data_IF_013858217654
#
_entry.id   IF_013858217654
#
_cell.length_a   1.000
_cell.length_b   1.000
_cell.length_c   1.000
_cell.angle_alpha   90.00
_cell.angle_beta   90.00
_cell.angle_gamma   90.00
#
_symmetry.space_group_name_H-M   'P 1'
#
loop_
_entity.id
_entity.type
_entity.pdbx_description
1 polymer ?
#
# COMPACT_ATOMS: atom_id res chain seq x y z
N UNK A 1 31.35 -63.53 -35.47
CA UNK A 1 31.95 -64.07 -34.24
C UNK A 1 31.51 -63.01 -33.07
N UNK A 2 30.59 -62.60 -32.39
CA UNK A 2 30.28 -61.35 -32.24
C UNK A 2 30.79 -61.64 -30.44
N UNK A 3 31.91 -60.16 -30.08
CA UNK A 3 31.72 -59.75 -28.40
C UNK A 3 32.23 -58.49 -28.64
N UNK A 4 32.37 -57.45 -27.91
CA UNK A 4 32.69 -56.20 -27.05
C UNK A 4 32.44 -54.78 -28.08
N UNK A 5 31.85 -53.82 -27.20
CA UNK A 5 32.11 -53.67 -25.79
C UNK A 5 30.87 -52.51 -25.40
N UNK A 6 30.56 -52.44 -24.36
CA UNK A 6 29.33 -51.88 -23.36
C UNK A 6 29.87 -50.44 -23.28
N UNK A 7 28.50 -49.66 -23.79
CA UNK A 7 28.80 -48.02 -23.06
C UNK A 7 27.16 -47.88 -22.80
N UNK A 8 26.99 -48.05 -21.91
CA UNK A 8 25.56 -47.76 -20.71
C UNK A 8 25.02 -46.52 -21.48
N UNK A 9 23.55 -46.65 -21.76
CA UNK A 9 22.59 -45.94 -21.05
C UNK A 9 23.09 -44.51 -20.71
N UNK A 10 22.41 -42.87 -20.93
CA UNK A 10 21.61 -42.08 -20.06
C UNK A 10 21.20 -40.75 -21.05
N UNK A 11 19.80 -40.84 -21.17
CA UNK A 11 19.24 -39.57 -21.08
C UNK A 11 18.82 -38.89 -22.28
N UNK A 12 18.16 -38.03 -23.21
CA UNK A 12 16.97 -37.68 -21.99
C UNK A 12 15.26 -38.20 -23.19
N UNK A 13 14.63 -38.32 -22.18
CA UNK A 13 13.29 -38.40 -22.21
C UNK A 13 12.83 -36.49 -22.11
N UNK A 14 12.79 -36.09 -23.41
CA UNK A 14 12.33 -34.76 -23.72
C UNK A 14 11.24 -34.09 -24.46
N UNK A 15 10.80 -35.22 -24.96
CA UNK A 15 9.47 -35.35 -25.96
C UNK A 15 7.94 -36.08 -25.00
N UNK A 16 7.74 -36.03 -23.89
CA UNK A 16 6.67 -36.15 -23.15
C UNK A 16 6.33 -35.74 -22.04
N UNK A 17 6.38 -34.18 -22.21
CA UNK A 17 5.99 -33.20 -21.29
C UNK A 17 5.13 -32.29 -22.57
N UNK A 18 4.06 -32.76 -22.85
CA UNK A 18 3.22 -31.68 -23.83
C UNK A 18 1.72 -32.50 -23.15
N UNK A 19 1.45 -32.00 -22.25
CA UNK A 19 0.13 -32.04 -21.66
C UNK A 19 -0.05 -31.41 -20.37
N UNK A 20 -0.10 -30.17 -20.99
CA UNK A 20 -0.88 -29.52 -19.24
C UNK A 20 -2.13 -29.85 -18.91
N UNK A 21 -1.96 -30.03 -17.90
CA UNK A 21 -3.34 -30.29 -17.52
C UNK A 21 -4.61 -29.10 -18.19
N UNK A 22 -5.33 -28.87 -18.73
CA UNK A 22 -6.12 -28.48 -19.19
C UNK A 22 -6.82 -28.09 -17.77
N UNK A 23 -6.81 -26.71 -16.71
CA UNK A 23 -8.01 -26.48 -15.85
C UNK A 23 -9.33 -26.31 -17.00
N UNK A 24 -10.16 -27.49 -16.75
CA UNK A 24 -11.11 -27.58 -16.88
C UNK A 24 -11.90 -26.14 -16.44
N UNK A 25 -12.32 -25.20 -17.17
CA UNK A 25 -12.67 -23.88 -17.04
C UNK A 25 -14.23 -24.70 -16.12
N UNK A 26 -14.17 -24.57 -14.77
CA UNK A 26 -15.08 -24.97 -14.08
C UNK A 26 -15.86 -23.46 -14.41
N UNK A 27 -17.41 -23.50 -14.64
CA UNK A 27 -18.00 -22.71 -14.94
C UNK A 27 -17.75 -21.12 -13.79
N UNK A 28 -16.73 -20.49 -13.75
CA UNK A 28 -16.49 -19.60 -12.94
C UNK A 28 -17.67 -18.27 -13.27
N UNK A 29 -18.36 -18.49 -12.12
CA UNK A 29 -19.27 -17.49 -11.89
C UNK A 29 -19.10 -16.06 -12.12
N UNK A 30 -19.53 -14.95 -12.97
CA UNK A 30 -19.33 -14.13 -13.36
C UNK A 30 -18.28 -13.47 -12.16
N UNK A 31 -16.59 -14.16 -12.44
CA UNK A 31 -15.91 -13.15 -11.84
C UNK A 31 -16.24 -11.78 -11.22
N UNK A 32 -16.64 -11.20 -9.87
CA UNK A 32 -16.53 -9.79 -10.34
C UNK A 32 -15.73 -8.94 -10.04
N UNK A 33 -15.10 -8.39 -10.95
CA UNK A 33 -14.12 -7.33 -11.62
C UNK A 33 -14.38 -6.37 -11.07
N UNK A 34 -13.13 -5.08 -10.47
CA UNK A 34 -13.85 -4.15 -10.71
C UNK A 34 -13.20 -3.52 -11.97
N UNK A 35 -14.61 -2.41 -11.73
CA UNK A 35 -15.06 -1.31 -13.27
C UNK A 35 -13.21 -0.64 -13.46
N UNK A 36 -12.39 -0.05 -12.37
CA UNK A 36 -11.42 -0.01 -12.58
C UNK A 36 -10.46 -1.16 -14.00
N UNK A 37 -10.14 -1.80 -13.88
CA UNK A 37 -9.75 -2.60 -14.58
C UNK A 37 -10.53 -2.84 -16.12
N UNK A 38 -11.53 -2.65 -16.09
CA UNK A 38 -12.28 -2.70 -17.84
C UNK A 38 -12.28 -1.13 -18.38
N UNK A 39 -12.18 -0.36 -17.25
CA UNK A 39 -11.72 0.92 -17.52
C UNK A 39 -10.28 1.63 -17.85
N UNK A 40 -9.14 1.22 -17.10
CA UNK A 40 -7.73 0.57 -17.77
C UNK A 40 -7.41 0.10 -18.81
N UNK A 41 -8.45 -0.44 -19.36
CA UNK A 41 -8.73 -1.64 -20.69
C UNK A 41 -8.86 -0.57 -21.67
N UNK A 42 -10.15 -0.17 -21.66
CA UNK A 42 -10.57 1.10 -22.36
C UNK A 42 -9.93 2.69 -22.42
N UNK A 43 -9.07 3.00 -21.61
CA UNK A 43 -8.13 3.98 -21.76
C UNK A 43 -6.97 3.37 -22.37
N UNK A 44 -6.51 2.56 -22.48
CA UNK A 44 -4.72 1.82 -23.14
C UNK A 44 -5.31 1.64 -24.71
N UNK A 45 -6.70 1.31 -25.20
CA UNK A 45 -6.91 1.15 -26.26
C UNK A 45 -7.84 2.50 -26.92
N UNK A 46 -7.34 3.34 -26.44
CA UNK A 46 -8.11 4.91 -26.82
C UNK A 46 -9.06 4.96 -26.82
N UNK A 47 -10.37 4.15 -26.32
CA UNK A 47 -11.53 4.15 -25.87
C UNK A 47 -12.21 5.00 -25.50
N UNK A 48 -11.97 5.37 -24.41
CA UNK A 48 -12.19 6.23 -23.48
C UNK A 48 -10.83 7.52 -23.20
N UNK A 49 -11.03 8.65 -22.57
CA UNK A 49 -9.96 9.70 -21.89
C UNK A 49 -10.04 9.19 -20.44
N UNK A 50 -8.80 9.64 -19.75
CA UNK A 50 -8.79 9.71 -18.53
C UNK A 50 -9.59 10.54 -17.66
N UNK A 51 -10.09 10.03 -16.60
CA UNK A 51 -11.61 10.99 -16.31
C UNK A 51 -10.55 12.06 -15.50
N UNK A 52 -11.30 13.41 -14.96
CA UNK A 52 -11.17 14.69 -14.87
C UNK A 52 -10.86 14.46 -13.21
N UNK A 53 -11.81 13.45 -12.65
CA UNK A 53 -11.52 13.38 -11.24
C UNK A 53 -11.49 11.78 -10.60
N UNK A 54 -10.78 11.55 -9.61
CA UNK A 54 -10.32 9.89 -9.44
C UNK A 54 -9.56 10.07 -8.28
N UNK A 55 -10.17 9.33 -7.14
CA UNK A 55 -9.97 9.27 -6.03
C UNK A 55 -9.99 7.66 -5.61
N UNK A 56 -8.58 6.66 -5.55
CA UNK A 56 -8.80 5.64 -5.06
C UNK A 56 -9.21 4.86 -3.82
N UNK A 57 -9.40 5.28 -2.89
CA UNK A 57 -10.13 5.93 -1.52
C UNK A 57 -11.82 5.16 -1.98
N UNK A 58 -12.24 6.13 -2.58
CA UNK A 58 -13.24 6.21 -2.99
C UNK A 58 -14.07 5.98 -3.94
N UNK A 59 -13.12 5.13 -5.32
CA UNK A 59 -13.55 5.06 -6.56
C UNK A 59 -13.65 3.57 -6.56
N UNK A 60 -12.81 2.81 -5.26
CA UNK A 60 -12.01 1.66 -5.82
C UNK A 60 -12.59 1.26 -4.13
N UNK A 61 -12.09 1.15 -3.09
CA UNK A 61 -11.76 0.85 -1.77
C UNK A 61 -13.59 0.80 -1.50
N UNK A 62 -14.55 2.27 -1.37
CA UNK A 62 -15.45 2.38 -1.32
C UNK A 62 -16.32 1.41 -1.90
N UNK A 63 -16.08 1.32 -3.53
CA UNK A 63 -17.32 0.57 -4.36
C UNK A 63 -17.02 -1.00 -3.72
N UNK A 64 -15.83 -1.76 -3.21
CA UNK A 64 -15.57 -2.87 -2.54
C UNK A 64 -16.72 -3.20 -1.69
N UNK A 65 -16.69 -2.03 -0.24
CA UNK A 65 -17.19 -2.05 0.47
C UNK A 65 -18.75 -2.33 0.50
N UNK A 66 -19.33 -0.97 -0.84
CA UNK A 66 -21.00 -1.42 -1.11
C UNK A 66 -21.08 -2.46 -1.81
N UNK A 67 -20.35 -3.19 -2.12
CA UNK A 67 -20.30 -4.00 -3.08
C UNK A 67 -20.39 -5.47 -1.67
N UNK A 68 -20.11 -5.44 -0.97
CA UNK A 68 -20.20 -6.56 0.28
C UNK A 68 -21.38 -6.27 0.81
N UNK A 69 -21.81 -4.93 1.30
CA UNK A 69 -23.18 -4.83 2.14
C UNK A 69 -24.34 -5.32 1.03
N UNK A 70 -24.38 -4.59 0.14
CA UNK A 70 -25.53 -5.11 -1.16
C UNK A 70 -25.38 -6.77 -0.97
N UNK A 71 -24.46 -7.40 -0.63
CA UNK A 71 -24.57 -9.06 -0.77
C UNK A 71 -23.97 -9.34 -2.10
N UNK A 72 -23.61 -8.73 -2.66
CA UNK A 72 -23.01 -9.00 -4.00
C UNK A 72 -21.58 -9.97 -4.30
N UNK A 73 -21.27 -9.29 -3.06
CA UNK A 73 -20.07 -10.00 -2.88
C UNK A 73 -19.61 -10.54 -1.33
N UNK A 74 -18.96 -11.67 -1.10
CA UNK A 74 -18.86 -12.50 -0.21
C UNK A 74 -17.51 -11.36 0.89
N UNK A 75 -17.74 -11.23 2.12
CA UNK A 75 -17.11 -10.29 3.02
C UNK A 75 -15.45 -10.62 3.55
N UNK A 76 -14.75 -10.80 2.21
CA UNK A 76 -13.43 -11.49 2.37
C UNK A 76 -12.55 -10.06 3.23
N UNK A 77 -11.17 -10.35 4.29
CA UNK A 77 -10.62 -9.65 4.73
C UNK A 77 -9.74 -8.70 3.36
N UNK A 78 -9.79 -7.62 3.70
CA UNK A 78 -9.39 -6.42 2.93
C UNK A 78 -7.44 -6.07 3.37
N UNK A 79 -7.55 -6.45 4.66
CA UNK A 79 -6.03 -6.78 5.24
C UNK A 79 -6.72 -7.37 5.81
N UNK A 80 -4.83 -8.27 6.25
CA UNK A 80 -4.82 -8.94 7.33
C UNK A 80 -3.18 -8.52 8.19
N UNK A 81 -2.87 -8.44 9.08
CA UNK A 81 -1.98 -8.06 9.12
C UNK A 81 -1.42 -9.28 10.50
N UNK A 82 -0.10 -9.98 10.84
CA UNK A 82 0.19 -11.02 12.03
C UNK A 82 1.24 -10.42 12.42
N UNK A 83 1.87 -10.59 13.60
CA UNK A 83 3.18 -10.65 14.41
C UNK A 83 4.22 -11.78 14.70
N UNK A 84 5.09 -12.11 15.37
CA UNK A 84 5.50 -13.35 15.81
C UNK A 84 5.05 -13.23 17.08
N UNK A 85 4.24 -12.72 17.98
CA UNK A 85 3.95 -12.59 19.22
C UNK A 85 1.92 -13.97 18.76
N UNK A 86 2.06 -13.72 17.55
CA UNK A 86 0.86 -14.28 17.62
C UNK A 86 -0.59 -13.07 17.62
N UNK A 87 -0.08 -12.12 17.61
CA UNK A 87 -1.26 -11.09 17.40
C UNK A 87 -1.55 -10.65 15.96
N UNK A 88 -3.08 -10.25 15.47
CA UNK A 88 -3.96 -10.69 14.73
C UNK A 88 -4.44 -9.12 14.56
N UNK A 89 -4.53 -9.10 13.05
CA UNK A 89 -5.71 -7.51 12.94
C UNK A 89 -5.94 -7.92 11.23
N UNK A 90 -7.25 -8.23 11.26
CA UNK A 90 -7.97 -7.79 9.97
C UNK A 90 -9.43 -7.02 9.91
N UNK A 91 -9.03 -6.80 8.76
CA UNK A 91 -10.47 -5.55 8.16
C UNK A 91 -11.04 -5.61 6.80
N UNK A 92 -12.29 -5.90 7.13
CA UNK A 92 -13.14 -6.31 5.43
C UNK A 92 -12.55 -4.63 5.29
N UNK A 93 -13.50 -4.26 4.02
CA UNK A 93 -13.29 -3.25 2.92
C UNK A 93 -14.11 -2.24 3.87
N UNK A 94 -15.26 -2.45 4.30
CA UNK A 94 -16.15 -1.70 5.30
C UNK A 94 -14.92 -1.24 6.38
N UNK A 95 -14.88 -2.14 7.33
CA UNK A 95 -13.54 -1.52 8.29
C UNK A 95 -12.64 -0.63 8.12
N UNK A 96 -11.67 -1.21 6.92
CA UNK A 96 -10.49 -0.05 6.54
C UNK A 96 -11.27 1.25 6.13
N UNK A 97 -12.93 1.35 5.32
CA UNK A 97 -13.52 2.24 5.32
C UNK A 97 -13.53 3.29 6.46
N UNK A 98 -14.28 2.96 6.96
CA UNK A 98 -14.49 3.79 8.40
C UNK A 98 -13.02 4.04 9.52
N UNK A 99 -12.05 3.40 9.34
CA UNK A 99 -10.97 3.46 10.21
C UNK A 99 -9.86 4.63 9.51
N UNK A 100 -9.99 4.51 7.87
CA UNK A 100 -9.18 5.34 7.08
C UNK A 100 -10.23 6.89 7.12
N UNK A 101 -11.11 7.00 7.31
CA UNK A 101 -12.18 8.55 7.70
C UNK A 101 -11.73 9.20 8.79
N UNK A 102 -11.80 8.32 9.94
CA UNK A 102 -11.18 8.42 11.16
C UNK A 102 -9.86 9.23 11.25
N UNK A 103 -8.83 8.11 10.64
CA UNK A 103 -7.62 8.53 10.56
C UNK A 103 -7.22 9.78 9.26
N UNK A 104 -8.48 10.04 8.46
CA UNK A 104 -8.15 11.07 7.73
C UNK A 104 -8.42 12.55 7.94
N UNK A 105 -9.60 12.43 9.27
CA UNK A 105 -10.03 13.43 9.96
C UNK A 105 -9.00 14.21 11.08
N UNK A 106 -8.18 12.74 11.40
CA UNK A 106 -6.70 12.86 12.21
C UNK A 106 -6.39 13.78 11.89
N UNK A 107 -5.64 13.81 10.51
CA UNK A 107 -4.39 14.03 9.60
C UNK A 107 -5.00 15.44 9.66
N UNK A 108 -6.19 15.57 9.10
CA UNK A 108 -7.12 17.12 8.76
C UNK A 108 -7.08 18.35 9.64
N UNK A 109 -8.00 17.68 11.04
CA UNK A 109 -7.84 18.27 11.74
C UNK A 109 -7.21 18.31 13.25
N UNK A 110 -6.54 17.32 13.76
CA UNK A 110 -5.62 17.32 14.73
C UNK A 110 -4.12 18.11 14.46
N UNK A 111 -3.59 16.93 13.01
CA UNK A 111 -2.49 17.59 12.55
C UNK A 111 -2.55 19.01 12.19
N UNK A 112 -3.59 19.16 11.27
CA UNK A 112 -3.94 20.60 10.91
C UNK A 112 -3.33 20.90 9.37
N UNK A 113 -3.36 19.57 8.76
CA UNK A 113 -3.06 19.28 7.08
C UNK A 113 -3.88 19.75 6.22
N UNK A 114 -3.68 20.55 5.17
CA UNK A 114 -4.67 20.92 4.16
C UNK A 114 -4.51 20.10 2.67
N UNK A 115 -5.24 19.78 1.68
CA UNK A 115 -5.01 19.47 0.56
C UNK A 115 -3.93 19.85 0.15
N UNK A 116 -3.34 18.47 -0.45
CA UNK A 116 -1.83 19.02 -1.27
C UNK A 116 -0.88 19.32 -0.29
N UNK A 117 -0.99 19.18 1.23
CA UNK A 117 -0.19 19.10 2.13
C UNK A 117 0.75 17.63 1.57
N UNK A 118 2.13 17.69 2.09
CA UNK A 118 2.76 16.65 2.54
C UNK A 118 3.01 16.04 3.60
N UNK A 119 3.14 15.20 4.13
CA UNK A 119 3.39 14.10 5.32
C UNK A 119 4.38 12.93 4.86
N UNK A 120 5.50 12.67 5.83
CA UNK A 120 6.54 12.12 5.83
C UNK A 120 5.87 10.77 6.71
N UNK A 121 5.79 9.39 6.51
CA UNK A 121 5.78 8.37 7.23
C UNK A 121 6.65 7.22 7.18
N UNK A 122 7.50 7.32 8.49
CA UNK A 122 8.28 6.09 8.79
C UNK A 122 8.06 5.42 9.77
N UNK A 123 7.55 4.45 9.08
CA UNK A 123 6.88 3.42 9.97
C UNK A 123 7.20 2.19 9.33
N UNK A 124 7.24 1.21 10.29
CA UNK A 124 7.80 -0.43 10.36
C UNK A 124 5.93 -0.86 9.08
N UNK A 125 6.34 -2.30 9.36
CA UNK A 125 5.15 -2.87 8.53
C UNK A 125 4.51 -3.31 9.57
N UNK A 126 3.42 -2.04 10.33
CA UNK A 126 2.43 -2.25 11.08
C UNK A 126 1.14 -1.58 10.19
N UNK A 127 0.15 -2.10 10.78
CA UNK A 127 -1.19 -1.93 10.27
C UNK A 127 -1.90 -0.56 9.97
N UNK A 128 -1.29 0.67 10.97
CA UNK A 128 -1.35 2.10 10.68
C UNK A 128 -0.89 2.47 9.37
N UNK A 129 0.43 2.38 8.87
CA UNK A 129 0.97 2.25 7.51
C UNK A 129 0.19 2.53 6.46
N UNK A 130 -0.49 1.08 6.16
CA UNK A 130 -2.00 1.45 5.32
C UNK A 130 -3.15 2.29 5.73
N UNK A 131 -3.38 2.37 6.98
CA UNK A 131 -4.73 3.19 7.30
C UNK A 131 -4.16 4.64 6.23
N UNK A 132 -2.92 4.71 7.31
CA UNK A 132 -2.35 6.63 6.93
C UNK A 132 -2.27 7.13 5.32
N UNK A 133 -1.87 5.79 4.85
CA UNK A 133 -1.94 5.83 2.81
C UNK A 133 -2.96 6.45 2.42
N UNK A 134 -4.39 5.32 2.96
CA UNK A 134 -5.66 5.56 2.36
C UNK A 134 -6.05 6.73 2.57
N UNK A 135 -6.09 7.18 4.08
CA UNK A 135 -6.01 8.32 4.89
C UNK A 135 -5.60 9.75 3.84
N UNK A 136 -4.48 9.72 3.38
CA UNK A 136 -3.70 10.51 2.81
C UNK A 136 -4.58 10.50 1.39
N UNK A 137 -5.21 9.95 0.61
CA UNK A 137 -6.16 10.07 -0.29
C UNK A 137 -7.45 10.12 -0.20
N UNK A 138 -8.21 10.13 1.06
CA UNK A 138 -9.63 10.54 0.94
C UNK A 138 -9.10 12.11 1.95
N UNK A 139 -8.03 12.61 2.31
CA UNK A 139 -7.86 13.64 3.14
C UNK A 139 -6.99 14.43 1.44
N UNK A 140 -6.71 13.99 0.66
CA UNK A 140 -6.02 14.83 -0.75
C UNK A 140 -4.70 15.25 0.00
N UNK A 141 -4.12 14.24 0.96
CA UNK A 141 -2.71 14.93 1.31
C UNK A 141 -1.41 13.96 0.55
N UNK A 142 -0.73 14.56 0.12
CA UNK A 142 0.11 13.85 -0.73
C UNK A 142 1.37 13.26 0.61
N UNK A 143 1.02 11.85 0.07
CA UNK A 143 2.15 10.46 1.33
C UNK A 143 3.40 10.47 0.94
N UNK A 144 4.09 10.57 2.15
CA UNK A 144 5.71 10.53 1.76
C UNK A 144 5.96 8.97 2.38
N UNK A 145 6.26 7.79 1.66
CA UNK A 145 6.38 6.80 2.77
C UNK A 145 8.50 6.90 2.94
N UNK A 146 9.01 6.23 3.79
CA UNK A 146 10.42 6.35 3.93
C UNK A 146 10.83 4.90 4.87
N UNK A 147 11.76 4.09 4.54
CA UNK A 147 11.96 2.91 5.14
C UNK A 147 12.75 3.50 6.94
N UNK A 148 12.11 2.04 7.24
CA UNK A 148 12.63 2.01 9.07
C UNK A 148 14.04 2.59 9.57
N UNK A 149 14.42 2.25 8.14
CA UNK A 149 16.33 1.95 8.12
C UNK A 149 16.95 3.60 8.17
N UNK A 150 16.25 4.89 7.75
CA UNK A 150 16.54 6.19 7.49
C UNK A 150 16.97 6.71 8.84
N UNK A 151 18.60 7.30 8.92
CA UNK A 151 18.43 8.44 10.24
C UNK A 151 17.92 9.58 9.84
N UNK A 152 18.20 10.24 11.28
CA UNK A 152 18.45 11.55 11.20
C UNK A 152 18.50 12.53 10.29
N UNK A 153 19.65 12.68 9.38
CA UNK A 153 20.38 13.35 8.39
C UNK A 153 19.34 13.21 7.21
N UNK A 154 18.69 11.64 6.73
CA UNK A 154 18.51 11.41 5.86
C UNK A 154 16.67 11.43 6.07
N UNK A 155 15.99 11.45 7.29
CA UNK A 155 15.00 12.55 7.67
C UNK A 155 14.74 13.74 7.24
N UNK A 156 15.92 14.71 7.87
CA UNK A 156 15.96 16.19 8.13
C UNK A 156 15.95 16.25 6.26
N UNK A 157 17.02 15.79 5.46
CA UNK A 157 16.97 16.20 4.06
C UNK A 157 15.62 16.18 3.59
N UNK A 158 14.78 14.82 3.65
CA UNK A 158 13.52 14.68 3.09
C UNK A 158 12.77 15.78 3.72
N UNK A 159 12.48 15.99 4.70
CA UNK A 159 11.66 17.36 5.23
C UNK A 159 11.63 18.50 4.74
N UNK A 160 13.12 18.68 4.60
CA UNK A 160 13.62 20.31 3.77
C UNK A 160 13.00 20.19 2.69
N UNK A 161 13.71 18.94 1.51
CA UNK A 161 13.60 19.16 0.38
C UNK A 161 11.86 18.96 -0.35
N UNK A 162 11.19 18.18 0.75
CA UNK A 162 10.10 17.88 0.27
C UNK A 162 8.98 19.07 0.82
N UNK A 163 9.41 19.60 1.32
CA UNK A 163 8.76 21.06 2.62
C UNK A 163 7.61 19.98 3.05
N UNK A 164 7.54 19.27 3.67
CA UNK A 164 6.57 18.01 4.41
C UNK A 164 6.16 18.82 6.00
N UNK A 165 4.63 19.19 5.90
CA UNK A 165 4.27 19.71 7.05
C UNK A 165 4.14 18.64 8.57
N UNK A 166 3.77 17.64 8.23
CA UNK A 166 3.95 16.57 8.74
C UNK A 166 5.12 15.28 8.81
N UNK A 167 5.03 14.75 9.84
CA UNK A 167 5.77 13.47 9.70
C UNK A 167 5.00 12.62 11.16
N UNK A 168 5.78 11.14 10.51
CA UNK A 168 4.42 10.21 11.17
C UNK A 168 5.71 9.01 11.39
N UNK A 169 5.60 8.65 12.76
CA UNK A 169 6.54 7.39 12.93
C UNK A 169 6.28 6.86 14.59
N UNK A 170 7.51 5.87 14.58
CA UNK A 170 7.36 4.87 16.20
C UNK A 170 8.04 5.50 16.89
N UNK A 171 7.86 5.12 18.61
CA UNK A 171 8.60 5.66 19.31
C UNK A 171 10.05 5.07 19.16
N UNK A 172 10.41 3.88 18.66
CA UNK A 172 11.70 3.86 18.80
C UNK A 172 12.26 4.84 17.36
N UNK A 173 11.50 5.59 16.56
CA UNK A 173 12.44 6.57 15.58
C UNK A 173 12.21 7.59 15.93
N UNK A 174 11.10 7.99 16.89
CA UNK A 174 11.02 9.45 18.02
C UNK A 174 12.02 10.29 18.24
N UNK A 175 13.00 9.79 18.81
CA UNK A 175 14.53 10.34 18.99
C UNK A 175 15.33 10.93 17.83
N UNK A 176 15.31 10.34 17.14
CA UNK A 176 16.21 10.75 15.82
C UNK A 176 15.59 11.90 15.08
N UNK A 177 14.22 11.94 15.06
CA UNK A 177 13.31 13.01 14.66
C UNK A 177 13.29 14.09 15.51
N UNK A 178 13.24 14.14 16.52
CA UNK A 178 13.52 15.12 17.59
C UNK A 178 14.89 15.75 17.65
N UNK A 179 15.75 14.73 17.06
CA UNK A 179 17.76 15.70 16.74
C UNK A 179 18.07 16.23 15.97
N UNK A 180 16.60 16.69 15.13
CA UNK A 180 16.99 17.16 13.98
C UNK A 180 15.81 18.58 14.08
N UNK A 181 14.89 18.71 14.91
CA UNK A 181 14.09 19.47 14.58
C UNK A 181 13.83 20.62 14.47
N UNK A 182 15.39 21.51 15.49
CA UNK A 182 15.46 22.80 15.27
C UNK A 182 15.84 23.24 13.70
N UNK A 183 15.90 22.03 12.95
CA UNK A 183 16.52 22.26 11.41
C UNK A 183 15.32 21.79 10.21
N UNK A 184 14.28 22.28 11.41
CA UNK A 184 12.78 21.32 10.35
C UNK A 184 12.02 22.67 9.99
N UNK A 185 12.00 23.85 9.39
CA UNK A 185 11.78 24.77 8.64
C UNK A 185 10.52 24.98 8.81
N UNK A 186 9.57 23.76 7.58
CA UNK A 186 8.12 23.60 7.32
C UNK A 186 7.38 22.36 8.27
N UNK A 187 8.20 21.68 9.12
CA UNK A 187 7.21 20.67 9.99
C UNK A 187 6.37 21.40 11.21
N UNK A 188 5.04 21.59 11.11
CA UNK A 188 3.98 21.66 11.95
C UNK A 188 3.59 20.82 12.84
N UNK A 189 3.34 19.66 12.67
CA UNK A 189 2.75 18.73 13.51
C UNK A 189 3.84 17.43 13.37
N UNK A 190 3.80 16.40 14.73
CA UNK A 190 4.09 15.31 14.86
C UNK A 190 3.75 14.23 15.36
N UNK A 191 3.21 13.11 14.15
CA UNK A 191 2.39 12.02 14.68
C UNK A 191 3.06 10.87 15.16
N UNK A 192 2.91 9.85 16.42
CA UNK A 192 3.54 8.60 16.84
C UNK A 192 2.70 7.52 16.74
N UNK A 193 3.17 6.34 16.25
CA UNK A 193 2.77 5.46 16.47
C UNK A 193 3.15 4.81 17.20
N UNK A 194 2.88 4.70 18.63
CA UNK A 194 3.11 3.91 19.85
C UNK A 194 1.96 3.52 20.68
N UNK A 195 2.31 2.35 21.58
CA UNK A 195 1.72 2.12 22.65
C UNK A 195 1.05 3.43 24.21
N UNK A 196 2.14 4.03 23.86
CA UNK A 196 1.87 5.37 25.29
C UNK A 196 2.51 6.64 24.60
N UNK A 197 2.11 7.86 25.53
CA UNK A 197 1.84 8.87 24.88
C UNK A 197 3.86 9.53 25.14
N UNK A 198 4.08 10.40 24.22
CA UNK A 198 5.26 11.48 24.37
C UNK A 198 5.34 12.71 23.95
N UNK A 199 5.81 13.55 24.85
CA UNK A 199 5.58 14.26 25.34
C UNK A 199 6.19 15.62 23.99
N UNK A 200 5.19 16.19 23.33
CA UNK A 200 5.11 17.00 22.44
C UNK A 200 4.55 16.23 21.23
N UNK A 201 4.20 15.11 21.17
CA UNK A 201 3.61 14.38 19.85
C UNK A 201 2.63 13.97 20.30
N UNK A 202 1.39 14.07 19.04
CA UNK A 202 0.06 13.10 18.29
C UNK A 202 0.19 12.29 18.46
N UNK A 203 -0.15 11.12 19.73
CA UNK A 203 -0.41 10.00 19.55
C UNK A 203 -1.99 9.35 19.16
N UNK A 204 -1.52 8.67 17.99
CA UNK A 204 -2.11 7.99 16.88
C UNK A 204 -3.60 7.60 17.53
N UNK A 205 -3.12 6.42 18.14
CA UNK A 205 -3.95 5.54 19.05
C UNK A 205 -4.87 6.11 19.91
N UNK A 206 -4.71 7.28 20.85
CA UNK A 206 -5.26 8.07 21.70
C UNK A 206 -6.27 8.86 20.49
N UNK A 207 -6.40 9.02 19.78
CA UNK A 207 -6.74 10.43 18.53
C UNK A 207 -7.71 9.19 18.05
N UNK A 208 -7.46 8.18 17.81
CA UNK A 208 -8.73 7.15 17.11
C UNK A 208 -9.69 7.21 18.02
N UNK A 209 -9.37 7.07 19.65
CA UNK A 209 -10.56 6.61 20.31
C UNK A 209 -11.84 7.65 20.51
N UNK A 210 -11.21 9.10 19.92
CA UNK A 210 -12.19 10.16 20.30
C UNK A 210 -12.43 11.05 19.08
N UNK A 211 -11.81 10.53 17.84
CA UNK A 211 -11.99 11.37 16.49
C UNK A 211 -13.56 10.72 15.65
N UNK A 212 -14.24 11.17 15.38
CA UNK A 212 -15.33 10.98 14.28
C UNK A 212 -14.94 9.99 13.10
N UNK A 213 -15.51 9.14 12.73
CA UNK A 213 -15.41 8.83 11.20
C UNK A 213 -16.29 9.30 9.54
N UNK A 214 -16.77 10.41 10.30
CA UNK A 214 -17.89 11.05 9.91
C UNK A 214 -16.58 12.13 8.55
N UNK A 215 -16.72 11.53 7.44
CA UNK A 215 -15.41 12.19 6.75
C UNK A 215 -15.77 12.04 5.09
N UNK A 216 -15.79 12.89 4.64
CA UNK A 216 -16.25 13.34 3.23
C UNK A 216 -14.87 13.41 2.28
N UNK A 217 -14.39 11.96 1.69
CA UNK A 217 -13.33 12.20 0.20
C UNK A 217 -13.09 13.03 -0.10
N UNK A 218 -12.11 14.12 -0.30
CA UNK A 218 -11.99 14.63 -1.69
C UNK A 218 -11.86 14.60 -2.46
N UNK A 219 -12.83 15.32 -3.63
CA UNK A 219 -12.34 15.33 -5.14
C UNK A 219 -11.54 15.85 -5.63
N UNK A 220 -10.55 14.77 -5.72
CA UNK A 220 -9.18 14.83 -6.44
C UNK A 220 -9.28 15.17 -7.94
N UNK A 221 -8.60 15.36 -8.67
CA UNK A 221 -8.10 15.26 -10.32
C UNK A 221 -7.46 13.93 -10.16
N UNK A 222 -7.32 13.37 -11.04
CA UNK A 222 -6.84 12.19 -11.73
C UNK A 222 -5.33 12.33 -11.51
N UNK A 223 -5.16 13.95 -11.89
CA UNK A 223 -3.57 14.06 -12.13
C UNK A 223 -2.69 15.17 -10.73
N UNK A 224 -3.76 15.31 -9.70
CA UNK A 224 -2.96 15.51 -8.89
C UNK A 224 -2.15 14.73 -8.17
N UNK A 225 -1.21 15.65 -7.29
CA UNK A 225 0.23 14.87 -6.25
C UNK A 225 -1.26 13.81 -5.73
N UNK A 226 -0.49 12.28 -5.61
CA UNK A 226 -0.89 11.09 -4.29
C UNK A 226 0.05 10.87 -3.51
N UNK A 227 1.56 10.72 -4.14
CA UNK A 227 2.10 10.18 -3.26
C UNK A 227 3.89 10.40 -3.72
N UNK A 228 4.18 10.82 -2.90
CA UNK A 228 6.27 10.94 -3.69
C UNK A 228 7.15 9.64 -3.05
N UNK A 229 7.44 9.02 -4.41
CA UNK A 229 8.81 8.16 -3.45
C UNK A 229 10.25 9.06 -3.82
N UNK A 230 11.12 8.72 -2.96
CA UNK A 230 12.77 9.22 -2.59
C UNK A 230 13.43 7.97 -3.69
N UNK A 231 14.14 8.46 -4.98
CA UNK A 231 14.51 7.32 -5.17
C UNK A 231 16.47 7.73 -5.31
N UNK A 232 16.88 6.69 -5.26
CA UNK A 232 18.60 6.70 -5.07
C UNK A 232 19.30 7.71 -6.12
N UNK A 233 19.48 8.81 -6.32
CA UNK A 233 20.21 8.80 -7.74
C UNK A 233 21.42 8.62 -8.14
N UNK A 234 22.15 8.29 -9.19
CA UNK A 234 23.25 7.48 -9.16
C UNK A 234 24.35 8.55 -8.83
N UNK A 235 24.27 9.98 -8.97
CA UNK A 235 25.12 11.15 -9.14
C UNK A 235 25.18 11.92 -7.73
N UNK A 236 23.61 11.81 -6.92
CA UNK A 236 23.42 12.85 -6.08
C UNK A 236 22.76 12.68 -4.86
N UNK A 237 22.10 13.53 -4.27
CA UNK A 237 21.26 13.24 -3.47
C UNK A 237 19.79 12.56 -3.60
N UNK A 238 18.89 11.87 -2.95
CA UNK A 238 17.85 11.05 -3.34
C UNK A 238 16.94 12.37 -3.68
N UNK A 239 16.16 11.85 -5.55
CA UNK A 239 15.42 12.66 -6.05
C UNK A 239 13.51 11.93 -5.53
N UNK A 240 12.94 13.21 -5.48
CA UNK A 240 11.69 13.25 -5.36
C UNK A 240 10.68 12.78 -6.57
N UNK A 241 10.37 11.47 -6.33
CA UNK A 241 9.43 10.84 -8.20
C UNK A 241 7.93 11.31 -7.26
N UNK A 242 7.16 12.30 -7.87
CA UNK A 242 5.80 12.72 -7.44
C UNK A 242 4.52 11.18 -8.48
N UNK A 243 3.91 10.79 -8.00
CA UNK A 243 2.80 10.08 -8.70
C UNK A 243 1.51 10.68 -8.35
N UNK A 244 0.45 10.62 -9.59
CA UNK A 244 -0.96 10.97 -9.49
C UNK A 244 -1.77 10.15 -8.62
N UNK A 245 -3.12 10.83 -8.84
CA UNK A 245 -4.21 9.64 -8.07
C UNK A 245 -4.25 8.33 -9.62
N UNK A 246 -4.04 8.82 -10.79
CA UNK A 246 -4.37 8.15 -12.22
C UNK A 246 -3.70 7.00 -11.63
N UNK A 247 -2.32 7.59 -11.54
CA UNK A 247 -0.67 6.90 -12.92
C UNK A 247 -0.76 5.85 -11.71
N UNK A 248 -1.19 5.45 -10.49
CA UNK A 248 -0.71 4.57 -9.66
C UNK A 248 -2.24 3.80 -9.28
N UNK A 249 -3.47 4.54 -9.12
CA UNK A 249 -4.77 4.38 -8.82
C UNK A 249 -5.57 3.19 -9.70
N UNK A 250 -5.17 4.01 -10.83
CA UNK A 250 -5.60 2.82 -12.18
C UNK A 250 -4.29 2.44 -13.06
N UNK A 251 -3.00 3.01 -12.89
CA UNK A 251 -1.93 2.42 -13.44
C UNK A 251 -1.77 0.87 -13.29
N UNK A 252 -1.75 0.40 -12.01
CA UNK A 252 -1.78 -0.87 -11.11
C UNK A 252 -2.88 -1.27 -11.64
N UNK A 253 -4.15 -1.70 -12.45
CA UNK A 253 -4.93 -2.75 -13.09
C UNK A 253 -4.34 -3.80 -13.56
N UNK A 254 -3.63 -3.24 -14.80
CA UNK A 254 -2.72 -4.52 -15.23
C UNK A 254 -2.37 -5.09 -14.54
N UNK A 255 -1.21 -5.13 -14.11
CA UNK A 255 -0.22 -5.46 -12.62
C UNK A 255 -0.89 -6.39 -12.14
N UNK A 256 -2.14 -5.83 -11.54
CA UNK A 256 -3.09 -6.95 -10.46
C UNK A 256 -3.64 -7.69 -10.88
N UNK A 257 -4.17 -7.46 -12.44
CA UNK A 257 -5.43 -8.36 -12.98
C UNK A 257 -4.29 -9.30 -14.00
N UNK A 258 -3.78 -9.00 -14.67
CA UNK A 258 -2.86 -9.86 -15.98
C UNK A 258 -1.50 -10.27 -15.98
N UNK A 259 -0.67 -9.38 -14.14
CA UNK A 259 0.80 -9.83 -13.83
C UNK A 259 0.56 -10.84 -12.99
N UNK A 260 0.03 -10.21 -11.90
CA UNK A 260 -0.09 -11.08 -10.61
C UNK A 260 -1.52 -12.00 -10.98
N UNK A 261 -2.41 -12.37 -11.70
CA UNK A 261 -3.67 -12.42 -12.07
C UNK A 261 -4.25 -12.93 -10.86
N UNK A 262 -4.28 -11.66 -9.79
CA UNK A 262 -5.78 -12.00 -8.86
C UNK A 262 -6.72 -11.50 -9.42
N UNK A 263 -7.04 -12.59 -8.01
CA UNK A 263 -8.70 -12.33 -7.82
C UNK A 263 -9.54 -12.04 -6.66
N UNK A 264 -10.46 -11.87 -5.95
CA UNK A 264 -11.58 -11.29 -5.28
C UNK A 264 -11.02 -12.59 -4.05
N UNK A 265 -11.30 -13.60 -4.34
CA UNK A 265 -10.61 -14.66 -3.47
C UNK A 265 -9.06 -14.93 -2.92
N UNK A 266 -8.65 -13.71 -3.55
CA UNK A 266 -6.95 -13.90 -3.36
C UNK A 266 -6.69 -13.35 -2.41
N UNK A 267 -5.53 -14.08 -1.42
CA UNK A 267 -4.57 -13.37 -0.36
C UNK A 267 -2.89 -13.14 -0.79
N UNK A 268 -2.73 -11.70 -0.69
CA UNK A 268 -1.78 -11.33 -1.60
C UNK A 268 -0.38 -10.54 -0.62
N UNK A 269 1.04 -11.83 -0.46
CA UNK A 269 1.89 -11.36 0.76
C UNK A 269 2.67 -10.98 -0.14
N UNK A 270 3.49 -9.36 0.23
CA UNK A 270 4.49 -9.07 -0.16
C UNK A 270 5.48 -8.54 0.43
N UNK A 271 6.73 -9.34 0.33
CA UNK A 271 7.95 -9.20 1.40
C UNK A 271 8.73 -7.62 1.21
N UNK A 272 7.89 -6.49 1.57
CA UNK A 272 8.71 -5.54 0.61
C UNK A 272 8.62 -4.31 2.67
N UNK A 273 9.96 -3.19 1.95
CA UNK A 273 9.65 -2.07 3.44
C UNK A 273 8.64 -1.20 2.84
N UNK A 274 7.90 -0.76 3.66
CA UNK A 274 6.89 0.22 3.25
C UNK A 274 6.95 1.39 2.98
N UNK A 275 8.63 2.24 3.46
CA UNK A 275 9.44 2.87 2.14
C UNK A 275 9.35 2.93 1.03
N UNK A 276 9.65 1.47 -0.04
CA UNK A 276 9.85 0.71 -0.92
C UNK A 276 8.61 1.12 -1.93
N UNK A 277 9.00 1.54 -3.25
CA UNK A 277 8.12 1.83 -4.34
C UNK A 277 7.28 0.24 -4.54
N UNK A 278 7.54 -0.97 -4.46
CA UNK A 278 6.88 -2.61 -4.34
C UNK A 278 5.84 -2.17 -3.76
N UNK A 279 5.79 -1.63 -2.05
CA UNK A 279 4.75 -1.44 -1.28
C UNK A 279 3.25 -0.87 -1.71
N UNK A 280 3.78 0.18 -2.61
CA UNK A 280 2.60 0.92 -2.86
C UNK A 280 2.09 -0.25 -4.42
N UNK A 281 3.15 -0.85 -5.09
CA UNK A 281 2.23 -2.04 -6.42
C UNK A 281 1.44 -3.18 -5.78
N UNK A 282 2.38 -3.66 -4.67
CA UNK A 282 1.71 -4.83 -4.34
C UNK A 282 1.29 -5.30 -3.01
N UNK A 283 1.29 -4.15 -2.33
CA UNK A 283 0.72 -4.42 -0.81
C UNK A 283 -0.33 -3.46 -0.66
N UNK A 284 -0.83 -1.93 -1.88
CA UNK A 284 -1.81 -1.46 -1.93
C UNK A 284 -2.78 -1.61 -3.10
N UNK A 285 -2.24 -1.13 -4.15
CA UNK A 285 -2.83 -1.04 -5.39
C UNK A 285 -3.78 -1.83 -6.10
N UNK A 286 -2.41 -2.78 -6.76
CA UNK A 286 -2.99 -3.56 -7.07
C UNK A 286 -3.54 -5.34 -6.67
N UNK A 287 -3.50 -5.42 -5.25
CA UNK A 287 -4.43 -6.25 -4.72
C UNK A 287 -6.17 -6.21 -4.35
N UNK A 288 -6.28 -4.55 -4.10
CA UNK A 288 -7.31 -3.75 -3.77
C UNK A 288 -7.78 -3.43 -5.00
N UNK A 289 -7.48 -2.94 -6.01
CA UNK A 289 -8.03 -3.36 -7.49
C UNK A 289 -8.54 -4.31 -7.51
N UNK A 290 -7.98 -5.12 -7.43
CA UNK A 290 -8.31 -6.56 -7.57
C UNK A 290 -9.33 -7.16 -6.32
N UNK A 291 -9.75 -6.27 -5.67
CA UNK A 291 -10.77 -6.80 -4.55
C UNK A 291 -9.77 -7.60 -3.64
N UNK A 292 -8.72 -8.67 -3.40
CA UNK A 292 -8.10 -8.97 -2.91
C UNK A 292 -8.03 -8.38 -1.67
N UNK A 293 -7.12 -9.65 -0.71
CA UNK A 293 -6.63 -9.35 0.15
C UNK A 293 -5.56 -9.27 0.54
N UNK A 294 -4.95 -7.95 1.40
CA UNK A 294 -3.27 -7.76 1.64
C UNK A 294 -2.91 -8.06 2.87
N UNK A 295 -2.02 -9.31 2.83
CA UNK A 295 -1.27 -9.83 3.61
C UNK A 295 0.18 -9.67 4.26
N UNK A 296 0.40 -9.20 5.37
CA UNK A 296 1.38 -8.76 6.00
C UNK A 296 1.61 -9.35 6.95
N UNK A 297 3.09 -9.63 7.53
CA UNK A 297 3.78 -9.91 8.60
C UNK A 297 4.63 -8.95 8.94
N UNK A 298 4.60 -8.50 10.32
CA UNK A 298 5.39 -7.65 11.09
C UNK A 298 6.87 -7.78 10.76
N UNK A 299 7.28 -8.80 10.89
CA UNK A 299 8.90 -9.21 10.99
C UNK A 299 9.39 -8.06 10.63
N UNK A 300 9.63 -7.45 12.15
CA UNK A 300 10.29 -6.32 12.34
C UNK A 300 12.06 -6.54 11.91
N UNK A 301 12.64 -7.92 12.17
CA UNK A 301 13.77 -8.42 11.64
C UNK A 301 13.36 -9.81 10.65
N UNK A 302 14.41 -9.42 9.54
CA UNK A 302 14.09 -10.35 8.40
C UNK A 302 14.32 -12.23 8.56
N UNK A 303 13.44 -12.68 8.83
CA UNK A 303 14.02 -14.12 9.22
C UNK A 303 13.44 -14.85 8.52
N UNK A 304 14.69 -16.17 7.39
CA UNK A 304 13.85 -17.05 6.39
C UNK A 304 13.35 -18.01 6.11
N UNK A 305 12.98 -18.22 8.01
CA UNK A 305 11.93 -19.61 8.47
C UNK A 305 10.71 -19.13 8.74
N UNK A 306 9.92 -18.19 9.03
CA UNK A 306 8.70 -17.69 9.00
C UNK A 306 8.13 -17.67 7.90
N UNK A 307 9.11 -17.40 6.99
CA UNK A 307 8.28 -17.50 5.05
C UNK A 307 8.35 -18.92 4.24
N UNK A 308 9.49 -19.50 5.16
CA UNK A 308 9.60 -20.99 4.33
C UNK A 308 8.82 -22.49 5.18
N UNK A 309 8.35 -21.72 6.30
CA UNK A 309 7.82 -22.58 6.96
C UNK A 309 6.11 -22.43 7.00
#
# INVERSE_FOLDING_TARGET
FIMRTFIKSWIPQCLRILRLPCRLFHGCDRLLTSQIISYYDSINQYKKELPEYFNFASDVLDEWSELEKDGRRPANPAFWWVNDEGEEVKWSFEELGFLSRKAANILSEACGLQRGDKVIAVLPRVPEWWLLNVACMRAGIVFIPGTSQLRAKDILYRLQVSKAKCIITSDTLAPAVESIMPDCQFLKSKLIVAKGSRDGWLNLKELFAVTSADHKCVKTRSEDPMLIYFTSGSTGSPKMVVQSHSSYGIGFAASGRYWMNLTPSDIMWNTSDTGWVKSAWSSVFAPWICGSCVFVHNMPQFKPTAIAE
#
